data_IF_972255294914
#
_entry.id   IF_972255294914
#
_cell.length_a   1.000
_cell.length_b   1.000
_cell.length_c   1.000
_cell.angle_alpha   90.00
_cell.angle_beta   90.00
_cell.angle_gamma   90.00
#
_symmetry.space_group_name_H-M   'P 1'
#
loop_
_entity.id
_entity.type
_entity.pdbx_description
1 polymer ?
#
# COMPACT_ATOMS: atom_id res chain seq x y z
N UNK A 1 0.02 18.47 8.07
CA UNK A 1 -1.02 19.24 6.84
C UNK A 1 -2.73 18.96 6.65
N UNK A 2 -2.54 17.77 6.42
CA UNK A 2 -4.17 17.15 6.16
C UNK A 2 -4.89 17.04 7.68
N UNK A 3 -4.24 16.98 8.38
CA UNK A 3 -4.71 17.11 9.97
C UNK A 3 -5.03 18.90 10.00
N UNK A 4 -3.95 19.56 9.33
CA UNK A 4 -3.81 21.43 9.98
C UNK A 4 -5.15 21.65 8.68
N UNK A 5 -5.38 20.75 7.74
CA UNK A 5 -6.35 21.41 6.38
C UNK A 5 -7.89 20.95 7.53
N UNK A 6 -8.15 19.87 7.92
CA UNK A 6 -9.38 19.98 8.96
C UNK A 6 -9.50 20.54 10.13
N UNK A 7 -8.52 20.90 10.88
CA UNK A 7 -8.28 21.47 12.12
C UNK A 7 -8.47 23.30 11.80
N UNK A 8 -8.59 23.96 10.16
CA UNK A 8 -8.15 25.19 10.24
C UNK A 8 -9.82 25.78 10.44
N UNK A 9 -9.97 26.81 11.18
CA UNK A 9 -11.39 27.38 11.02
C UNK A 9 -11.44 28.78 10.60
N UNK A 10 -10.68 29.47 9.40
CA UNK A 10 -10.56 30.51 8.89
C UNK A 10 -10.72 29.51 7.24
N UNK A 11 -11.51 30.38 6.26
CA UNK A 11 -11.66 29.83 4.81
C UNK A 11 -9.76 30.00 3.82
N UNK A 12 -10.19 30.96 4.54
CA UNK A 12 -8.59 31.98 3.94
C UNK A 12 -7.28 30.57 4.07
N UNK A 13 -6.85 30.22 5.60
CA UNK A 13 -5.98 29.51 6.16
C UNK A 13 -6.05 27.97 5.25
N UNK A 14 -7.92 27.82 4.75
CA UNK A 14 -7.75 26.61 4.13
C UNK A 14 -7.30 26.47 2.69
N UNK A 15 -7.27 27.81 2.18
CA UNK A 15 -6.81 27.88 1.06
C UNK A 15 -5.56 28.02 0.80
N UNK A 16 -4.43 28.60 1.95
CA UNK A 16 -3.42 28.34 1.77
C UNK A 16 -2.52 27.20 2.19
N UNK A 17 -3.14 26.46 2.83
CA UNK A 17 -2.61 24.89 3.05
C UNK A 17 -3.27 24.34 1.94
N UNK A 18 -4.44 24.72 1.34
CA UNK A 18 -4.25 23.97 -0.04
C UNK A 18 -3.57 24.02 -1.22
N UNK A 19 -3.09 25.54 -1.08
CA UNK A 19 -1.96 25.33 -2.33
C UNK A 19 -0.92 24.83 -1.78
N UNK A 20 -0.16 24.71 -0.55
CA UNK A 20 1.11 24.55 0.06
C UNK A 20 0.76 22.88 -0.39
N UNK A 21 -0.40 21.89 -0.13
CA UNK A 21 -0.41 20.70 -0.61
C UNK A 21 0.13 20.44 -2.32
N UNK A 22 -1.06 21.30 -3.16
CA UNK A 22 -0.92 21.20 -4.42
C UNK A 22 0.94 21.71 -4.83
N UNK A 23 1.53 21.87 -4.24
CA UNK A 23 3.00 22.21 -4.34
C UNK A 23 4.11 20.92 -4.23
N UNK A 24 3.29 20.04 -3.32
CA UNK A 24 4.02 18.92 -3.30
C UNK A 24 4.19 17.84 -4.81
N UNK A 25 5.13 17.14 -4.83
CA UNK A 25 5.01 16.17 -6.30
C UNK A 25 4.00 15.50 -6.21
N UNK A 26 3.31 15.34 -7.01
CA UNK A 26 1.81 14.15 -7.21
C UNK A 26 2.30 13.00 -6.51
N UNK A 27 3.76 12.58 -6.88
CA UNK A 27 4.20 10.68 -6.42
C UNK A 27 4.54 10.62 -5.11
N UNK A 28 4.37 11.80 -3.87
CA UNK A 28 4.21 12.32 -2.49
C UNK A 28 2.46 11.56 -1.86
N UNK A 29 1.91 11.21 -2.79
CA UNK A 29 0.10 10.72 -2.34
C UNK A 29 0.46 9.35 -2.77
N UNK A 30 0.22 9.12 -1.29
CA UNK A 30 0.59 7.55 -0.63
C UNK A 30 -0.78 6.89 -1.21
N UNK A 31 -1.99 7.03 -2.28
CA UNK A 31 -2.30 6.67 -2.73
C UNK A 31 -2.12 6.16 -4.30
N UNK A 32 -0.87 6.36 -4.66
CA UNK A 32 -0.12 5.88 -5.82
C UNK A 32 0.33 4.87 -5.36
N UNK A 33 0.56 5.00 -4.22
CA UNK A 33 1.96 3.21 -4.10
C UNK A 33 0.32 2.24 -4.45
N UNK A 34 1.14 1.25 -4.80
CA UNK A 34 0.67 -0.28 -5.37
C UNK A 34 1.68 -1.32 -4.91
N UNK A 35 1.15 -2.08 -4.05
CA UNK A 35 1.45 -3.16 -3.61
C UNK A 35 1.78 -4.30 -4.49
N UNK A 36 3.23 -4.77 -4.76
CA UNK A 36 3.30 -5.55 -5.76
C UNK A 36 4.13 -6.83 -4.99
N UNK A 37 4.19 -7.64 -5.56
CA UNK A 37 4.93 -9.44 -5.31
C UNK A 37 6.33 -8.52 -5.64
N UNK A 38 7.37 -8.92 -4.29
CA UNK A 38 8.39 -8.41 -3.67
C UNK A 38 9.01 -9.60 -5.07
N UNK A 39 8.72 -10.98 -5.08
CA UNK A 39 10.02 -11.98 -6.34
C UNK A 39 9.71 -10.95 -7.62
N UNK A 40 8.31 -11.12 -7.97
CA UNK A 40 7.58 -10.56 -9.81
C UNK A 40 7.43 -9.39 -10.20
N UNK A 41 7.07 -8.40 -9.21
CA UNK A 41 6.92 -7.60 -9.57
C UNK A 41 4.88 -7.34 -9.91
N UNK A 42 4.45 -8.73 -9.81
CA UNK A 42 3.24 -8.90 -10.22
C UNK A 42 1.93 -7.84 -9.44
N UNK A 43 1.39 -6.78 -9.91
CA UNK A 43 0.32 -6.13 -9.25
C UNK A 43 -0.96 -6.54 -8.68
N UNK A 44 -0.97 -7.85 -9.00
CA UNK A 44 -2.19 -8.58 -8.45
C UNK A 44 -2.57 -9.75 -7.94
N UNK A 45 -3.63 -10.29 -7.00
CA UNK A 45 -3.23 -10.97 -5.83
C UNK A 45 -2.04 -11.38 -5.58
N UNK A 46 -1.71 -9.86 -4.71
CA UNK A 46 -0.70 -10.17 -3.36
C UNK A 46 -1.50 -10.32 -2.12
N UNK A 47 -0.85 -11.01 -0.90
CA UNK A 47 -0.95 -11.04 -0.23
C UNK A 47 0.29 -10.21 0.84
N UNK A 48 -0.80 -9.53 1.80
CA UNK A 48 -0.55 -8.35 2.44
C UNK A 48 0.51 -9.11 3.44
N UNK A 49 0.28 -9.79 4.30
CA UNK A 49 0.87 -10.62 5.06
C UNK A 49 2.41 -11.42 4.64
N UNK A 50 2.38 -11.73 2.93
CA UNK A 50 3.51 -12.98 2.90
C UNK A 50 4.47 -11.45 1.75
N UNK A 51 3.92 -10.51 1.04
CA UNK A 51 4.24 -9.87 0.43
C UNK A 51 4.24 -10.32 -1.07
N UNK A 52 3.50 -11.24 -0.91
CA UNK A 52 4.12 -12.17 -2.43
C UNK A 52 2.72 -12.00 -3.46
N UNK A 53 2.71 -12.74 -4.75
CA UNK A 53 1.55 -13.08 -5.31
C UNK A 53 0.94 -14.29 -5.18
N UNK A 54 -0.03 -14.55 -5.30
CA UNK A 54 -0.77 -15.89 -5.14
C UNK A 54 -0.16 -17.05 -6.15
N UNK A 55 0.53 -17.12 -6.97
CA UNK A 55 1.29 -17.92 -7.88
C UNK A 55 2.52 -17.92 -7.10
N UNK A 56 3.85 -17.34 -6.79
CA UNK A 56 4.89 -18.01 -6.31
C UNK A 56 4.57 -17.89 -4.33
N UNK A 57 3.50 -17.30 -3.98
CA UNK A 57 2.90 -18.18 -2.31
C UNK A 57 2.81 -19.20 -2.73
N UNK A 58 1.59 -19.75 -3.54
CA UNK A 58 1.57 -21.42 -4.07
C UNK A 58 3.00 -21.85 -4.08
N UNK A 59 3.84 -21.94 -4.63
CA UNK A 59 5.23 -22.25 -5.12
C UNK A 59 5.84 -22.92 -3.78
N UNK A 60 5.62 -22.13 -2.98
CA UNK A 60 6.89 -21.60 -2.06
C UNK A 60 6.25 -22.42 -0.77
N UNK A 61 4.10 -22.20 -0.44
CA UNK A 61 4.03 -23.14 -0.09
C UNK A 61 4.06 -24.88 -0.40
N UNK A 62 3.97 -25.24 -1.60
CA UNK A 62 4.38 -26.43 -1.92
C UNK A 62 5.91 -26.60 -1.26
N UNK A 63 6.57 -26.02 -1.83
CA UNK A 63 8.10 -26.66 -1.16
C UNK A 63 8.59 -26.25 0.14
N UNK A 64 7.74 -25.79 0.80
CA UNK A 64 7.90 -25.90 2.50
C UNK A 64 8.37 -24.46 2.70
N UNK A 65 8.89 -23.90 2.45
CA UNK A 65 9.53 -22.28 1.90
C UNK A 65 9.17 -21.44 3.40
N UNK A 66 7.30 -21.54 3.10
CA UNK A 66 6.51 -20.74 4.18
C UNK A 66 6.81 -21.04 5.70
N UNK A 67 7.07 -20.76 6.43
CA UNK A 67 6.37 -21.48 7.85
C UNK A 67 5.33 -21.47 8.05
N UNK A 68 4.78 -22.53 8.89
CA UNK A 68 3.36 -22.35 9.67
C UNK A 68 2.44 -22.19 8.48
N UNK A 69 2.59 -22.84 7.01
CA UNK A 69 1.75 -22.94 5.80
C UNK A 69 1.61 -24.13 5.64
N UNK A 70 0.56 -24.79 5.46
CA UNK A 70 0.21 -26.18 5.70
C UNK A 70 -1.40 -26.41 4.79
N UNK A 71 -1.30 -27.53 3.51
CA UNK A 71 -2.46 -27.56 3.35
C UNK A 71 -3.82 -27.71 4.18
N UNK A 72 -4.77 -26.99 4.22
CA UNK A 72 -5.87 -27.81 5.25
C UNK A 72 -6.83 -28.40 4.68
N UNK A 73 -6.95 -28.86 5.56
CA UNK A 73 -8.41 -30.04 5.48
C UNK A 73 -9.68 -29.68 6.52
N UNK A 74 -10.56 -29.51 6.40
CA UNK A 74 -11.94 -29.50 6.98
C UNK A 74 -12.82 -30.46 7.01
#
# INVERSE_FOLDING_TARGET
MKEAFHNAENYEEKIEIHRQIQRLPRNSAPTRHRNRCWLTGRPRGYYRDFGLSRNVLREWAHEGLLPGVVKSSW
#
